data_IF_680973341710
#
_entry.id   IF_680973341710
#
_cell.length_a   1.000
_cell.length_b   1.000
_cell.length_c   1.000
_cell.angle_alpha   90.00
_cell.angle_beta   90.00
_cell.angle_gamma   90.00
#
_symmetry.space_group_name_H-M   'P 1'
#
loop_
_entity.id
_entity.type
_entity.pdbx_description
1 polymer ?
#
# COMPACT_ATOMS: atom_id res chain seq x y z
N UNK A 1 19.93 -9.11 -41.14
CA UNK A 1 19.98 -8.66 -39.54
C UNK A 1 18.72 -7.69 -39.11
N UNK A 2 17.75 -8.28 -38.52
CA UNK A 2 16.19 -7.85 -38.18
C UNK A 2 16.42 -6.15 -37.88
N UNK A 3 16.54 -5.27 -38.71
CA UNK A 3 15.75 -4.19 -37.52
C UNK A 3 14.85 -4.22 -37.12
N UNK A 4 14.52 -4.31 -35.66
CA UNK A 4 13.75 -3.61 -35.12
C UNK A 4 13.30 -2.09 -35.27
N UNK A 5 11.90 -1.60 -35.95
CA UNK A 5 12.11 -0.31 -36.23
C UNK A 5 11.62 0.28 -34.88
N UNK A 6 11.97 1.67 -34.12
CA UNK A 6 11.93 2.44 -32.94
C UNK A 6 10.35 2.19 -32.25
N UNK A 7 9.51 2.28 -33.82
CA UNK A 7 8.10 2.09 -32.96
C UNK A 7 7.73 0.73 -32.36
N UNK A 8 8.55 -0.42 -33.16
CA UNK A 8 7.86 -1.42 -33.07
C UNK A 8 9.11 -1.77 -30.96
N UNK A 9 10.15 -1.69 -30.89
CA UNK A 9 10.50 -1.11 -29.57
C UNK A 9 9.97 -1.15 -28.82
N UNK A 10 9.16 0.81 -28.89
CA UNK A 10 8.13 1.24 -27.98
C UNK A 10 7.21 0.18 -27.48
N UNK A 11 6.76 -0.26 -28.47
CA UNK A 11 5.15 -1.30 -28.33
C UNK A 11 5.53 -2.07 -27.74
N UNK A 12 6.56 -2.60 -27.98
CA UNK A 12 7.10 -3.62 -26.92
C UNK A 12 7.33 -3.66 -25.44
N UNK A 13 7.72 -2.35 -25.52
CA UNK A 13 8.28 -1.68 -24.27
C UNK A 13 7.03 -1.58 -23.55
N UNK A 14 5.94 -0.52 -23.71
CA UNK A 14 5.00 -0.36 -23.26
C UNK A 14 4.07 -2.11 -23.26
N UNK A 15 3.70 -2.61 -23.72
CA UNK A 15 3.21 -4.06 -23.77
C UNK A 15 4.15 -4.73 -22.35
N UNK A 16 5.12 -5.10 -22.30
CA UNK A 16 6.20 -5.55 -21.21
C UNK A 16 5.79 -4.71 -19.67
N UNK A 17 5.76 -3.67 -20.62
CA UNK A 17 5.50 -2.47 -19.09
C UNK A 17 3.88 -2.89 -18.17
N UNK A 18 3.26 -2.63 -19.03
CA UNK A 18 2.01 -3.06 -18.48
C UNK A 18 1.71 -4.67 -18.31
N UNK A 19 2.23 -5.58 -19.20
CA UNK A 19 2.18 -7.02 -18.52
C UNK A 19 3.33 -7.46 -17.61
N UNK A 20 3.76 -6.50 -16.79
CA UNK A 20 4.82 -6.28 -15.28
C UNK A 20 3.65 -5.89 -14.38
N UNK A 21 3.26 -4.39 -14.70
CA UNK A 21 1.93 -4.01 -14.01
C UNK A 21 0.63 -4.79 -13.48
N UNK A 22 0.45 -5.46 -14.50
CA UNK A 22 -0.30 -6.28 -14.67
C UNK A 22 0.03 -7.67 -13.61
N UNK A 23 0.97 -8.27 -13.68
CA UNK A 23 1.47 -9.41 -12.86
C UNK A 23 1.57 -8.83 -11.55
N UNK A 24 2.08 -7.28 -10.85
CA UNK A 24 2.20 -6.87 -9.60
C UNK A 24 1.10 -6.68 -9.33
N UNK A 25 -0.19 -6.32 -9.71
CA UNK A 25 -1.22 -6.22 -9.85
C UNK A 25 -1.82 -6.97 -9.25
N UNK A 26 -1.92 -8.22 -10.53
CA UNK A 26 -2.54 -9.97 -9.79
C UNK A 26 -1.91 -10.36 -8.80
N UNK A 27 -1.04 -10.23 -8.43
CA UNK A 27 0.46 -10.80 -7.16
C UNK A 27 -0.10 -9.58 -5.87
N UNK A 28 -0.60 -8.36 -5.84
CA UNK A 28 -0.72 -7.70 -4.85
C UNK A 28 -2.36 -8.14 -4.83
N UNK A 29 -2.92 -8.18 -5.63
CA UNK A 29 -4.61 -8.79 -6.04
C UNK A 29 -5.09 -10.19 -5.15
N UNK A 30 -3.75 -11.02 -5.24
CA UNK A 30 -3.93 -12.28 -4.54
C UNK A 30 -3.82 -12.52 -2.89
N UNK A 31 -2.34 -11.40 -3.08
CA UNK A 31 -1.85 -11.47 -1.74
C UNK A 31 -3.08 -10.90 -0.65
N UNK A 32 -3.29 -9.76 -1.05
CA UNK A 32 -4.05 -8.58 -0.12
C UNK A 32 -5.26 -8.47 0.10
N UNK A 33 -5.82 -8.25 -1.57
CA UNK A 33 -7.40 -7.77 -1.60
C UNK A 33 -8.16 -9.02 -1.59
N UNK A 34 -7.98 -10.76 -1.94
CA UNK A 34 -8.44 -11.74 -2.14
C UNK A 34 -9.21 -11.89 -0.42
N UNK A 35 -8.57 -11.54 0.56
CA UNK A 35 -8.73 -11.45 1.89
C UNK A 35 -10.34 -10.63 1.87
N UNK A 36 -10.13 -9.09 1.61
CA UNK A 36 -11.11 -8.64 1.75
C UNK A 36 -12.31 -8.51 0.87
N UNK A 37 -12.26 -9.19 -0.36
CA UNK A 37 -13.10 -9.24 -1.05
C UNK A 37 -14.00 -10.41 -1.05
N UNK A 38 -13.81 -10.80 0.44
CA UNK A 38 -14.56 -11.65 1.27
C UNK A 38 -15.18 -10.98 2.06
N UNK A 39 -14.91 -9.92 2.73
CA UNK A 39 -15.77 -8.68 3.32
C UNK A 39 -16.91 -8.57 2.82
N UNK A 40 -17.76 -7.90 3.46
CA UNK A 40 -18.57 -7.40 2.55
C UNK A 40 -18.61 -5.47 3.08
N UNK A 41 -18.96 -5.04 1.77
CA UNK A 41 -18.98 -3.36 1.71
C UNK A 41 -19.09 -2.85 3.50
N UNK A 42 -20.28 -3.30 3.99
CA UNK A 42 -20.86 -2.60 5.55
C UNK A 42 -19.20 -2.96 6.12
N UNK A 43 -18.65 -4.38 6.45
CA UNK A 43 -17.96 -4.56 7.29
C UNK A 43 -16.44 -3.98 6.59
N UNK A 44 -16.17 -3.66 5.50
CA UNK A 44 -14.96 -2.46 4.81
C UNK A 44 -15.25 -1.35 5.69
N UNK A 45 -16.00 -0.96 5.56
CA UNK A 45 -16.47 0.51 6.33
C UNK A 45 -16.38 0.50 7.41
N UNK A 46 -16.86 -0.45 8.90
CA UNK A 46 -17.02 -0.38 9.61
C UNK A 46 -15.32 -0.90 9.92
N UNK A 47 -14.44 -1.52 9.40
CA UNK A 47 -12.68 -1.97 9.55
C UNK A 47 -12.32 -0.33 9.40
N UNK A 48 -12.57 0.40 8.40
CA UNK A 48 -12.60 1.47 7.95
C UNK A 48 -12.57 2.83 9.09
N UNK A 49 -13.26 2.76 9.54
CA UNK A 49 -13.81 3.72 10.67
C UNK A 49 -13.10 3.61 12.11
N UNK A 50 -13.07 2.11 12.31
CA UNK A 50 -11.79 1.77 13.50
C UNK A 50 -10.18 2.08 13.08
N UNK A 51 -9.86 1.19 11.98
CA UNK A 51 -8.62 2.32 11.51
C UNK A 51 -8.34 3.61 11.72
N UNK A 52 -9.47 4.44 11.55
CA UNK A 52 -9.49 5.91 11.12
C UNK A 52 -9.33 6.25 12.66
N UNK A 53 -9.71 6.13 13.89
CA UNK A 53 -9.48 5.99 15.29
C UNK A 53 -8.09 5.80 15.43
N UNK A 54 -7.97 4.56 14.85
CA UNK A 54 -6.60 4.12 15.60
C UNK A 54 -5.35 5.07 14.76
N UNK A 55 -5.30 5.68 13.65
CA UNK A 55 -4.91 6.22 13.14
C UNK A 55 -4.66 7.91 13.92
N UNK A 56 -5.75 8.74 14.13
CA UNK A 56 -6.04 9.27 15.52
C UNK A 56 -5.21 9.39 16.33
N UNK A 57 -5.71 8.24 16.97
CA UNK A 57 -4.72 8.11 17.89
C UNK A 57 -3.28 7.76 18.13
N UNK A 58 -2.97 7.56 16.99
CA UNK A 58 -1.34 7.58 16.20
C UNK A 58 -0.84 9.14 16.09
N UNK A 59 -1.80 9.99 16.19
CA UNK A 59 -1.01 11.28 15.93
C UNK A 59 -0.97 11.23 14.49
N UNK A 60 -1.83 10.67 13.80
CA UNK A 60 -1.82 11.02 12.51
C UNK A 60 -2.91 11.78 12.37
N UNK A 61 -2.56 13.42 11.50
CA UNK A 61 -3.46 14.21 11.52
C UNK A 61 -3.98 14.96 9.88
N UNK A 62 -3.00 14.71 8.84
CA UNK A 62 -3.31 15.10 7.51
C UNK A 62 -3.90 13.92 7.07
N UNK A 63 -4.77 14.52 6.28
CA UNK A 63 -6.07 13.13 4.74
C UNK A 63 -5.00 12.94 4.82
N UNK A 64 -3.92 13.12 3.74
CA UNK A 64 -2.76 12.30 3.11
C UNK A 64 -2.19 11.22 3.67
N UNK A 65 -2.08 11.04 5.19
CA UNK A 65 -1.45 10.53 5.92
C UNK A 65 -2.36 9.47 6.29
N UNK A 66 -3.61 9.43 6.47
CA UNK A 66 -4.65 8.49 7.02
C UNK A 66 -4.99 8.08 5.95
N UNK A 67 -4.71 8.65 4.59
CA UNK A 67 -5.77 7.66 3.10
C UNK A 67 -4.59 6.42 2.88
N UNK A 68 -2.99 7.00 3.31
CA UNK A 68 -1.87 6.35 3.16
C UNK A 68 -1.90 4.87 4.60
N UNK A 69 -2.57 5.08 5.60
CA UNK A 69 -2.42 4.55 6.91
C UNK A 69 -3.62 3.35 6.57
N UNK A 70 -4.50 3.86 6.02
CA UNK A 70 -5.94 3.41 5.57
C UNK A 70 -5.69 2.49 4.56
N UNK A 71 -5.21 2.81 3.37
CA UNK A 71 -4.62 1.92 1.96
C UNK A 71 -3.48 0.98 2.97
N UNK A 72 -2.65 0.78 4.05
CA UNK A 72 -1.73 -0.20 3.80
C UNK A 72 -2.54 -1.11 4.80
N UNK A 73 -3.87 -0.87 6.03
CA UNK A 73 -4.59 -2.28 6.21
C UNK A 73 -5.21 -2.23 5.13
N UNK A 74 -5.25 -1.86 3.91
CA UNK A 74 -6.13 -2.77 2.83
C UNK A 74 -4.70 -3.46 2.10
N UNK A 75 -3.98 -3.24 2.21
CA UNK A 75 -2.69 -3.73 1.28
C UNK A 75 -2.07 -4.72 1.81
N UNK A 76 -1.66 -4.24 3.58
CA UNK A 76 -1.00 -5.62 4.17
C UNK A 76 -1.42 -6.00 4.96
N UNK A 77 -2.68 -6.34 4.69
CA UNK A 77 -3.67 -7.51 6.16
C UNK A 77 -4.54 -6.07 7.18
N UNK A 78 -5.84 -6.29 7.73
CA UNK A 78 -6.55 -5.64 8.65
C UNK A 78 -5.18 -6.08 10.10
N UNK A 79 -4.53 -4.68 10.57
CA UNK A 79 -4.09 -5.00 11.47
C UNK A 79 -2.42 -4.71 11.29
N UNK A 80 -2.04 -4.61 9.96
CA UNK A 80 -0.80 -4.30 10.05
C UNK A 80 0.15 -3.51 11.16
N UNK A 81 -0.31 -2.49 11.58
CA UNK A 81 -0.36 -1.32 12.73
C UNK A 81 0.13 -2.10 14.26
N UNK A 82 -0.24 -3.69 14.19
CA UNK A 82 -0.90 -3.82 15.33
C UNK A 82 0.85 -5.14 15.35
N UNK A 83 1.31 -5.34 14.27
CA UNK A 83 2.58 -6.77 14.37
C UNK A 83 3.81 -4.67 15.12
N UNK A 84 4.27 -6.24 15.58
CA UNK A 84 5.24 -5.80 16.99
C UNK A 84 6.25 -5.04 16.51
N UNK A 85 6.65 -4.85 15.25
CA UNK A 85 7.51 -4.09 14.57
C UNK A 85 7.47 -2.70 14.37
N UNK A 86 6.00 -3.06 13.47
CA UNK A 86 5.18 -1.65 13.21
C UNK A 86 4.89 -0.98 14.05
N UNK A 87 4.40 -1.38 15.38
CA UNK A 87 3.29 -0.90 16.29
C UNK A 87 4.40 -0.21 17.04
N UNK A 88 5.63 -0.83 17.92
CA UNK A 88 6.85 0.06 17.92
C UNK A 88 7.18 1.25 17.40
N UNK A 89 7.18 1.06 16.40
CA UNK A 89 7.77 2.64 15.43
C UNK A 89 6.86 3.09 15.27
N UNK A 90 5.29 3.05 15.13
CA UNK A 90 4.45 3.83 15.17
C UNK A 90 3.90 4.78 16.46
N UNK A 91 4.33 3.70 17.72
CA UNK A 91 4.37 4.37 19.25
C UNK A 91 5.54 5.44 19.37
N UNK A 92 7.01 5.32 19.00
CA UNK A 92 7.85 6.22 18.87
C UNK A 92 7.37 8.11 19.13
N UNK A 93 7.76 8.58 20.09
CA UNK A 93 7.24 9.74 20.70
C UNK A 93 8.43 10.85 19.99
N UNK A 94 9.46 10.47 19.18
CA UNK A 94 10.19 11.73 18.30
C UNK A 94 9.45 12.29 16.94
N UNK A 95 8.76 11.10 16.80
CA UNK A 95 7.96 11.51 15.01
C UNK A 95 6.55 11.77 15.39
N UNK A 96 5.79 12.71 14.26
CA UNK A 96 4.57 12.85 14.76
C UNK A 96 4.12 11.11 13.80
N UNK A 97 2.78 11.20 14.30
CA UNK A 97 2.00 10.54 12.99
C UNK A 97 2.17 10.15 11.38
N UNK A 98 2.08 11.61 10.90
CA UNK A 98 2.41 11.90 9.65
C UNK A 98 3.69 11.98 9.10
N UNK A 99 4.91 12.06 9.66
CA UNK A 99 6.24 11.72 9.36
C UNK A 99 6.51 9.89 9.49
N UNK A 100 6.03 9.38 10.41
CA UNK A 100 5.88 7.74 10.58
C UNK A 100 5.34 7.70 9.51
N UNK A 101 3.98 7.48 8.80
CA UNK A 101 3.39 7.05 7.71
C UNK A 101 4.26 7.41 6.41
N UNK A 102 4.57 8.59 6.37
CA UNK A 102 5.80 8.65 5.24
C UNK A 102 6.61 8.25 5.32
N UNK A 103 7.59 8.13 6.38
CA UNK A 103 8.79 7.29 6.29
C UNK A 103 8.70 5.50 6.01
N UNK A 104 7.56 4.98 6.82
CA UNK A 104 6.87 3.87 6.83
C UNK A 104 6.54 3.43 4.81
N UNK A 105 5.56 4.25 4.30
CA UNK A 105 5.29 4.34 2.74
C UNK A 105 6.13 4.68 2.26
N UNK A 106 7.42 5.12 2.16
CA UNK A 106 8.44 5.35 1.64
C UNK A 106 9.85 4.53 1.35
N UNK A 107 9.49 3.87 2.59
CA UNK A 107 10.48 2.30 2.69
C UNK A 107 9.86 1.26 1.98
N UNK A 108 8.43 1.02 2.44
CA UNK A 108 7.51 -0.34 1.40
C UNK A 108 8.38 0.20 0.15
N UNK A 109 8.08 1.25 -0.81
CA UNK A 109 7.94 1.61 -2.10
C UNK A 109 9.32 1.26 -2.34
N UNK A 110 10.39 1.68 -1.58
CA UNK A 110 11.76 1.78 -2.57
C UNK A 110 11.70 -0.09 -2.33
N UNK A 111 11.27 -0.93 -1.47
CA UNK A 111 11.62 -2.88 -1.70
C UNK A 111 10.45 -2.91 -2.67
N UNK A 112 9.03 -2.69 -2.55
CA UNK A 112 8.30 -3.07 -3.73
C UNK A 112 8.90 -3.04 -5.12
N UNK A 113 9.96 -1.83 -5.33
CA UNK A 113 10.61 -1.69 -7.03
C UNK A 113 11.66 -2.18 -7.52
N UNK A 114 12.05 -3.09 -6.59
CA UNK A 114 13.04 -4.18 -7.25
C UNK A 114 12.64 -5.47 -8.17
#
# INVERSE_FOLDING_TARGET
MFKIRKQQFDIFEQNTRREFHKDIYDRLKAFFCDQISFLSENDVLQKMSIWHKRGLSLNIKSERSMSRYIALHLTLLPDFDQQNIVHEFLSRSDLTGDQKITALYTHLRKDGGR
#
